data_IF_359393634370
#
_entry.id   IF_359393634370
#
_cell.length_a   1.000
_cell.length_b   1.000
_cell.length_c   1.000
_cell.angle_alpha   90.00
_cell.angle_beta   90.00
_cell.angle_gamma   90.00
#
_symmetry.space_group_name_H-M   'P 1'
#
loop_
_entity.id
_entity.type
_entity.pdbx_description
1 polymer ?
#
# COMPACT_ATOMS: atom_id res chain seq x y z
N UNK A 1 0.74 0.10 -6.75
CA UNK A 1 0.21 -0.35 -6.19
C UNK A 1 0.64 0.18 -4.89
N UNK A 2 -0.71 0.12 -4.24
CA UNK A 2 -0.31 0.75 -2.74
C UNK A 2 -0.91 -0.25 -1.49
N UNK A 3 0.53 -0.79 -1.18
CA UNK A 3 0.00 -2.20 -0.17
C UNK A 3 0.80 -1.88 1.36
N UNK A 4 -0.12 -2.06 2.12
CA UNK A 4 -0.40 -1.93 3.96
C UNK A 4 0.78 -2.73 3.94
N UNK A 5 1.69 -2.40 4.74
CA UNK A 5 3.16 -3.13 5.71
C UNK A 5 2.42 -3.83 6.51
N UNK A 6 1.82 -3.24 7.38
CA UNK A 6 1.22 -3.87 8.79
C UNK A 6 0.41 -5.04 8.63
N UNK A 7 -0.72 -5.07 7.19
CA UNK A 7 -1.51 -6.15 7.28
C UNK A 7 -1.32 -6.82 6.33
N UNK A 8 -0.30 -6.41 4.93
CA UNK A 8 0.08 -6.77 3.84
C UNK A 8 -1.44 -6.79 2.73
N UNK A 9 -2.37 -6.07 3.13
CA UNK A 9 -3.56 -5.58 2.11
C UNK A 9 -2.69 -4.74 1.12
N UNK A 10 -3.31 -5.42 0.01
CA UNK A 10 -3.51 -4.59 -1.26
C UNK A 10 -4.75 -3.13 -1.28
N UNK A 11 -4.14 -2.34 -0.68
CA UNK A 11 -4.93 -0.78 -0.50
C UNK A 11 -5.83 -0.53 -2.07
N UNK A 12 -4.43 0.03 -2.96
CA UNK A 12 -5.15 -0.17 -4.48
C UNK A 12 -4.08 -0.87 -5.46
N UNK A 13 -4.80 -1.13 -6.58
CA UNK A 13 -4.28 -1.19 -7.89
C UNK A 13 -5.12 -0.28 -8.67
N UNK A 14 -4.87 0.71 -9.19
CA UNK A 14 -5.24 2.04 -10.29
C UNK A 14 -4.63 1.60 -11.69
N UNK A 15 -5.30 0.61 -12.55
CA UNK A 15 -5.16 0.66 -14.00
C UNK A 15 -4.72 2.06 -14.45
N UNK A 16 -3.54 2.71 -15.15
CA UNK A 16 -4.07 3.83 -15.93
C UNK A 16 -2.86 3.75 -17.30
N UNK A 17 -3.07 4.31 -18.46
CA UNK A 17 -2.18 4.59 -19.57
C UNK A 17 -1.20 5.16 -18.85
N UNK A 18 -1.27 6.39 -18.28
CA UNK A 18 0.12 7.15 -18.22
C UNK A 18 -0.52 7.33 -16.27
N UNK A 19 0.77 7.27 -14.81
CA UNK A 19 0.71 8.04 -13.92
C UNK A 19 1.55 9.12 -13.39
N UNK A 20 0.75 10.11 -13.70
CA UNK A 20 2.16 11.40 -13.07
C UNK A 20 1.69 11.80 -11.38
N UNK A 21 2.72 12.35 -11.11
CA UNK A 21 2.58 12.70 -9.39
C UNK A 21 1.23 13.39 -9.02
N UNK A 22 0.47 14.08 -9.68
CA UNK A 22 -0.79 14.61 -9.23
C UNK A 22 -1.90 13.36 -8.89
N UNK A 23 -2.03 12.74 -10.30
CA UNK A 23 -2.39 11.59 -10.19
C UNK A 23 -2.64 10.42 -9.06
N UNK A 24 -1.37 10.56 -8.93
CA UNK A 24 -0.63 9.68 -7.30
C UNK A 24 -1.35 10.45 -6.35
N UNK A 25 -0.78 11.70 -5.99
CA UNK A 25 -1.60 12.48 -5.01
C UNK A 25 -3.46 12.23 -4.71
N UNK A 26 -3.91 12.23 -5.83
CA UNK A 26 -5.50 12.35 -5.93
C UNK A 26 -5.86 10.69 -5.47
N UNK A 27 -5.05 9.92 -5.82
CA UNK A 27 -5.59 8.22 -5.26
C UNK A 27 -5.03 8.24 -3.82
N UNK A 28 -4.45 9.38 -3.37
CA UNK A 28 -4.02 9.11 -1.98
C UNK A 28 -5.07 9.78 -1.51
N UNK A 29 -5.23 11.07 -1.80
CA UNK A 29 -5.99 11.95 -0.85
C UNK A 29 -7.34 11.29 -1.01
N UNK A 30 -8.42 10.09 -2.20
CA UNK A 30 -8.97 9.71 -2.25
C UNK A 30 -9.51 8.54 -1.57
N UNK A 31 -8.04 7.91 -0.67
CA UNK A 31 -7.98 6.71 -0.25
C UNK A 31 -8.06 7.18 1.50
N UNK A 32 -7.65 8.53 1.50
CA UNK A 32 -7.56 9.70 2.65
C UNK A 32 -8.86 9.33 3.19
N UNK A 33 -10.13 9.47 2.45
CA UNK A 33 -11.38 9.55 2.75
C UNK A 33 -12.01 8.62 3.28
N UNK A 34 -11.70 7.75 2.93
CA UNK A 34 -12.53 6.18 3.31
C UNK A 34 -11.73 4.94 4.48
N UNK A 35 -9.84 5.26 4.67
CA UNK A 35 -9.42 5.43 5.64
C UNK A 35 -8.37 5.68 6.52
N UNK A 36 -8.52 7.22 5.94
CA UNK A 36 -7.40 8.23 6.59
C UNK A 36 -5.92 8.37 5.82
N UNK A 37 -5.06 9.13 5.94
CA UNK A 37 -3.80 9.22 5.31
C UNK A 37 -2.81 8.27 6.49
N UNK A 38 -1.84 7.13 5.48
CA UNK A 38 -0.83 6.93 6.59
C UNK A 38 0.29 8.21 7.30
N UNK A 39 0.50 7.66 8.45
CA UNK A 39 1.56 8.62 8.68
C UNK A 39 3.02 8.62 8.32
N UNK A 40 3.54 7.36 7.38
CA UNK A 40 4.61 7.27 6.45
C UNK A 40 4.27 6.43 5.22
N UNK A 41 4.84 7.29 4.35
CA UNK A 41 4.83 6.72 2.98
C UNK A 41 6.26 6.58 2.83
N UNK A 42 6.47 4.77 1.88
CA UNK A 42 7.50 4.43 1.78
C UNK A 42 7.48 3.67 0.12
N UNK A 43 7.99 4.98 -1.11
CA UNK A 43 8.11 4.61 -1.97
C UNK A 43 9.36 4.32 -2.67
N UNK A 44 9.76 4.19 -3.93
CA UNK A 44 11.20 4.04 -4.61
C UNK A 44 11.04 5.85 -5.19
N UNK A 45 12.52 5.55 -5.76
CA UNK A 45 12.97 6.99 -6.43
C UNK A 45 12.30 7.49 -7.67
N UNK A 46 11.04 6.70 -7.62
CA UNK A 46 10.57 7.20 -9.11
C UNK A 46 9.46 8.94 -8.95
N UNK A 47 10.02 9.70 -10.35
CA UNK A 47 9.43 11.10 -10.73
C UNK A 47 8.11 11.21 -10.05
N UNK A 48 7.30 10.24 -9.98
CA UNK A 48 5.67 10.48 -9.43
C UNK A 48 5.63 10.66 -8.06
N UNK A 49 6.67 10.02 -7.30
CA UNK A 49 6.49 10.15 -5.55
C UNK A 49 8.15 11.25 -4.94
N UNK A 50 8.54 11.65 -6.08
CA UNK A 50 9.74 12.53 -6.09
C UNK A 50 9.18 14.10 -6.26
N UNK A 51 8.07 14.26 -6.71
CA UNK A 51 7.51 15.45 -7.57
C UNK A 51 6.97 16.46 -6.43
N UNK A 52 6.99 17.84 -6.74
CA UNK A 52 6.19 18.94 -6.20
C UNK A 52 5.16 18.23 -5.25
N UNK A 53 4.02 17.44 -6.00
CA UNK A 53 2.22 17.41 -5.69
C UNK A 53 2.99 16.16 -4.24
N UNK A 54 3.69 15.44 -4.46
CA UNK A 54 3.81 14.54 -3.52
C UNK A 54 4.17 15.11 -2.10
N UNK A 55 4.90 16.49 -2.18
CA UNK A 55 5.86 16.90 -1.03
C UNK A 55 4.57 18.03 -0.29
N UNK A 56 3.69 18.17 -1.34
CA UNK A 56 2.96 19.04 -0.85
C UNK A 56 1.89 18.48 0.00
N UNK A 57 1.13 17.22 -0.43
CA UNK A 57 0.36 15.98 0.63
C UNK A 57 1.04 16.04 1.43
N UNK A 58 2.18 15.80 1.46
CA UNK A 58 3.05 15.48 3.03
C UNK A 58 3.18 16.25 4.02
N UNK A 59 3.08 17.59 3.48
CA UNK A 59 3.28 18.79 4.20
C UNK A 59 1.73 19.17 4.44
N UNK A 60 0.89 19.04 3.92
CA UNK A 60 -0.26 19.22 4.35
C UNK A 60 -0.96 18.76 5.33
N UNK A 61 -0.57 16.97 5.09
CA UNK A 61 -1.04 15.98 5.73
C UNK A 61 -0.65 15.85 6.90
N UNK A 62 0.77 16.27 7.28
CA UNK A 62 2.18 15.72 8.48
C UNK A 62 2.13 14.17 8.04
N UNK A 63 2.63 14.08 6.87
CA UNK A 63 2.38 12.52 6.14
C UNK A 63 3.97 12.51 5.89
N UNK A 64 5.24 11.45 6.45
CA UNK A 64 6.40 11.57 6.28
C UNK A 64 6.45 10.52 4.88
N UNK A 65 7.05 11.15 3.87
CA UNK A 65 7.70 10.73 2.98
C UNK A 65 8.86 9.81 3.17
N UNK A 66 9.58 8.29 3.07
CA UNK A 66 10.52 7.72 3.40
C UNK A 66 10.95 7.04 1.67
N UNK A 67 11.70 8.05 1.24
CA UNK A 67 12.26 7.22 -0.01
C UNK A 67 12.80 6.18 -0.05
N UNK A 68 13.20 4.92 -0.66
CA UNK A 68 14.20 3.82 -0.19
C UNK A 68 15.69 4.36 -0.45
N UNK A 69 16.38 4.11 0.43
CA UNK A 69 18.16 4.22 0.33
C UNK A 69 18.88 3.63 -1.08
N UNK A 70 19.28 4.27 -1.61
CA UNK A 70 20.07 3.70 -2.84
C UNK A 70 21.21 2.44 -2.47
N UNK A 71 21.04 1.59 -3.13
CA UNK A 71 21.91 0.21 -2.58
C UNK A 71 20.92 -0.45 -1.76
N UNK A 72 19.40 -0.29 -0.94
CA UNK A 72 19.01 -1.07 -0.27
C UNK A 72 17.83 -1.61 -0.38
N UNK A 73 17.82 -2.95 -1.66
CA UNK A 73 16.84 -3.16 -2.31
C UNK A 73 15.82 -4.37 -1.28
N UNK A 74 16.61 -4.47 -0.03
CA UNK A 74 15.60 -5.08 0.92
C UNK A 74 14.17 -4.22 1.41
N UNK A 75 14.88 -2.86 1.80
CA UNK A 75 13.40 -1.91 1.78
C UNK A 75 12.31 -1.93 1.35
N UNK A 76 12.16 -2.63 -0.34
CA UNK A 76 11.06 -3.02 -1.13
C UNK A 76 11.04 -4.07 -1.35
N UNK A 77 11.92 -4.91 -0.88
CA UNK A 77 11.06 -6.28 -1.15
C UNK A 77 9.87 -7.05 -0.95
N UNK A 78 9.20 -6.62 -0.25
CA UNK A 78 7.97 -7.04 -0.15
C UNK A 78 7.01 -6.61 -1.14
N UNK A 79 6.95 -5.46 -1.06
CA UNK A 79 6.20 -4.28 -2.92
C UNK A 79 6.88 -5.52 -4.33
N UNK A 80 8.26 -5.16 -4.16
CA UNK A 80 8.70 -5.53 -5.61
C UNK A 80 8.06 -7.28 -5.36
N UNK A 81 8.43 -8.35 -4.80
CA UNK A 81 7.32 -9.78 -4.62
C UNK A 81 5.58 -9.66 -4.35
N UNK A 82 4.96 -8.34 -4.48
CA UNK A 82 4.13 -8.50 -4.83
C UNK A 82 3.88 -7.95 -6.24
N UNK A 83 4.00 -6.99 -6.61
CA UNK A 83 4.18 -6.40 -7.94
C UNK A 83 4.92 -8.00 -8.87
N UNK A 84 5.33 -8.37 -8.58
CA UNK A 84 6.12 -10.11 -9.27
C UNK A 84 5.11 -10.66 -9.41
N UNK A 85 4.01 -10.98 -8.37
CA UNK A 85 3.16 -11.66 -8.16
C UNK A 85 1.76 -11.48 -8.95
N UNK A 86 1.16 -10.40 -8.86
CA UNK A 86 0.57 -9.48 -9.54
C UNK A 86 0.64 -9.38 -10.69
N UNK A 87 2.08 -9.20 -11.91
CA UNK A 87 2.32 -9.43 -12.91
C UNK A 87 2.30 -10.73 -13.44
N UNK A 88 2.74 -11.91 -12.60
CA UNK A 88 2.63 -13.52 -13.25
C UNK A 88 1.26 -14.05 -12.92
N UNK A 89 0.98 -13.20 -12.22
CA UNK A 89 -0.62 -14.54 -12.29
C UNK A 89 -2.24 -13.80 -12.50
N UNK A 90 -1.62 -12.09 -12.55
CA UNK A 90 -3.03 -11.32 -13.12
C UNK A 90 -2.58 -10.50 -14.41
N UNK A 91 -1.41 -9.83 -15.05
CA UNK A 91 -1.03 -9.02 -16.26
C UNK A 91 -0.97 -9.70 -17.33
N UNK A 92 0.19 -11.14 -16.96
CA UNK A 92 0.58 -11.66 -17.86
C UNK A 92 -0.83 -13.25 -18.03
N UNK A 93 -2.01 -13.19 -17.59
CA UNK A 93 -2.91 -13.78 -17.55
C UNK A 93 -3.90 -13.72 -18.77
N UNK A 94 -4.15 -12.10 -18.80
CA UNK A 94 -5.01 -11.66 -19.23
C UNK A 94 -4.75 -10.74 -20.84
N UNK A 95 -5.14 -10.82 -21.41
CA UNK A 95 -5.03 -9.70 -22.85
C UNK A 95 -6.12 -8.83 -22.90
N UNK A 96 -6.08 -7.98 -22.46
CA UNK A 96 -6.69 -6.57 -21.76
C UNK A 96 -6.86 -5.62 -23.24
N UNK A 97 -8.37 -6.14 -23.44
CA UNK A 97 -9.41 -5.08 -24.37
C UNK A 97 -9.93 -4.15 -24.72
N UNK A 98 -9.93 -3.72 -23.33
CA UNK A 98 -10.19 -2.38 -22.86
C UNK A 98 -9.62 -2.06 -21.27
N UNK A 99 -9.98 -0.54 -21.27
CA UNK A 99 -9.75 -0.14 -19.91
C UNK A 99 -10.21 -0.67 -19.00
N UNK A 100 -11.73 -0.56 -18.81
CA UNK A 100 -12.76 -1.29 -18.38
C UNK A 100 -12.94 -2.53 -18.19
N UNK A 101 -11.97 -3.41 -19.25
CA UNK A 101 -11.45 -4.84 -19.13
C UNK A 101 -10.40 -5.05 -17.84
N UNK A 102 -9.61 -4.16 -18.01
CA UNK A 102 -8.68 -4.35 -17.39
C UNK A 102 -8.54 -3.70 -15.73
N UNK A 103 -9.99 -2.88 -15.72
CA UNK A 103 -10.44 -2.20 -13.95
C UNK A 103 -10.98 -3.55 -13.52
N UNK A 104 -11.94 -4.36 -14.44
CA UNK A 104 -12.53 -5.97 -13.79
C UNK A 104 -11.75 -6.46 -13.81
N UNK A 105 -10.85 -6.82 -14.25
CA UNK A 105 -9.72 -8.15 -13.93
C UNK A 105 -8.55 -7.76 -12.63
N UNK A 106 -8.16 -6.58 -12.88
CA UNK A 106 -7.75 -6.20 -11.40
C UNK A 106 -8.26 -6.14 -9.91
N UNK A 107 -9.57 -5.53 -10.29
CA UNK A 107 -10.44 -5.54 -9.29
C UNK A 107 -10.50 -6.99 -8.57
N UNK A 108 -10.98 -7.54 -9.50
CA UNK A 108 -10.92 -9.19 -9.33
C UNK A 108 -10.01 -9.65 -8.14
N UNK A 109 -8.74 -9.33 -8.94
CA UNK A 109 -7.35 -10.23 -8.57
C UNK A 109 -7.26 -9.60 -7.08
N UNK A 110 -7.61 -8.13 -6.73
CA UNK A 110 -7.44 -7.60 -5.59
C UNK A 110 -8.02 -8.25 -4.31
N UNK A 111 -9.13 -8.19 -4.98
CA UNK A 111 -10.54 -8.43 -4.26
C UNK A 111 -9.77 -10.45 -3.60
N UNK A 112 -9.45 -10.97 -4.60
CA UNK A 112 -9.08 -12.58 -4.49
C UNK A 112 -7.98 -12.56 -3.40
N UNK A 113 -6.76 -11.55 -3.76
CA UNK A 113 -5.61 -11.47 -2.72
C UNK A 113 -5.73 -10.90 -1.49
N UNK A 114 -6.94 -10.22 -1.24
CA UNK A 114 -6.92 -9.62 0.41
C UNK A 114 -7.75 -10.69 0.63
N UNK A 115 -8.95 -11.65 0.10
CA UNK A 115 -10.26 -11.99 1.11
C UNK A 115 -9.68 -13.20 1.27
N UNK A 116 -9.09 -13.93 0.46
CA UNK A 116 -9.11 -15.70 0.10
C UNK A 116 -7.44 -15.89 0.82
N UNK A 117 -6.90 -15.62 0.16
CA UNK A 117 -4.89 -15.64 0.60
C UNK A 117 -4.28 -15.55 1.21
N UNK A 118 -4.97 -16.72 2.80
CA UNK A 118 -4.03 -16.81 3.68
C UNK A 118 -2.40 -16.78 3.61
N UNK A 119 -1.63 -15.63 4.36
CA UNK A 119 -0.43 -15.37 4.79
C UNK A 119 0.30 -15.98 6.24
N UNK A 120 1.36 -16.71 6.02
CA UNK A 120 1.78 -17.44 7.08
C UNK A 120 2.31 -16.35 8.44
N UNK A 121 2.79 -15.15 7.92
CA UNK A 121 3.53 -13.90 8.68
C UNK A 121 1.64 -13.73 9.19
N UNK A 122 0.85 -13.70 9.10
CA UNK A 122 -0.56 -12.88 9.26
C UNK A 122 -1.48 -14.08 10.27
N UNK A 123 -0.43 -15.17 10.85
CA UNK A 123 -1.04 -16.13 11.16
C UNK A 123 -1.95 -16.97 10.82
N UNK A 124 -1.86 -17.31 9.37
CA UNK A 124 -2.70 -17.65 8.47
C UNK A 124 -3.91 -17.09 8.39
N UNK A 125 -4.38 -15.94 8.87
CA UNK A 125 -5.39 -14.91 8.12
C UNK A 125 -4.98 -14.73 6.76
N UNK A 126 -5.69 -14.50 6.02
CA UNK A 126 -5.91 -13.22 4.98
C UNK A 126 -5.18 -11.62 5.32
N UNK A 127 -5.17 -11.00 4.30
CA UNK A 127 -4.76 -9.50 4.57
C UNK A 127 -5.86 -8.71 4.64
N UNK A 128 -7.01 -8.92 4.86
CA UNK A 128 -8.39 -8.21 5.21
C UNK A 128 -8.94 -8.55 6.41
N UNK A 129 -9.06 -9.68 6.63
CA UNK A 129 -9.26 -10.91 7.92
C UNK A 129 -8.15 -10.50 8.88
N UNK A 130 -6.86 -10.39 8.53
CA UNK A 130 -5.60 -9.29 9.42
C UNK A 130 -6.15 -8.05 9.84
N UNK A 131 -6.29 -7.56 8.61
CA UNK A 131 -6.66 -5.95 8.89
C UNK A 131 -8.16 -5.77 10.19
N UNK A 132 -9.27 -6.30 9.83
CA UNK A 132 -10.31 -6.42 10.67
C UNK A 132 -9.41 -7.04 11.94
N UNK A 133 -8.84 -8.25 12.71
CA UNK A 133 -8.29 -8.31 13.73
C UNK A 133 -7.95 -7.16 14.26
N UNK A 134 -6.88 -6.35 13.45
CA UNK A 134 -6.11 -4.87 14.13
C UNK A 134 -7.34 -4.18 14.22
N UNK A 135 -8.03 -3.50 14.07
CA UNK A 135 -9.07 -2.69 13.78
C UNK A 135 -10.32 -3.26 15.06
N UNK A 136 -10.04 -4.36 15.66
CA UNK A 136 -10.89 -4.79 16.73
C UNK A 136 -10.12 -5.25 18.25
N UNK A 137 -8.52 -5.04 17.91
CA UNK A 137 -7.97 -4.94 18.89
C UNK A 137 -7.84 -3.47 19.86
N UNK A 138 -8.45 -3.63 21.08
CA UNK A 138 -8.02 -2.00 21.16
C UNK A 138 -6.82 -1.35 21.19
N UNK A 139 -6.36 -0.28 21.36
CA UNK A 139 -5.20 0.13 21.34
C UNK A 139 -5.48 -0.07 22.66
N UNK A 140 -4.64 -1.18 23.50
CA UNK A 140 -3.60 -1.13 25.14
C UNK A 140 -2.53 -0.48 24.63
N UNK A 141 -2.94 1.20 25.12
CA UNK A 141 -2.07 2.02 25.44
C UNK A 141 -1.42 1.00 27.07
N UNK A 142 -0.72 0.83 26.81
CA UNK A 142 0.26 -0.41 28.24
C UNK A 142 0.38 1.77 28.38
N UNK A 143 0.04 2.16 29.73
CA UNK A 143 0.73 3.06 30.65
C UNK A 143 2.47 2.64 31.03
N UNK A 144 2.89 4.02 30.39
CA UNK A 144 4.38 4.32 30.34
C UNK A 144 5.09 3.38 31.28
N UNK A 145 6.19 2.67 30.67
CA UNK A 145 6.96 1.86 31.83
C UNK A 145 8.31 2.71 31.50
N UNK A 146 8.14 3.26 32.59
CA UNK A 146 9.61 4.03 33.20
C UNK A 146 10.23 4.96 32.65
N UNK A 147 9.96 6.01 33.43
CA UNK A 147 10.80 6.76 34.12
C UNK A 147 12.08 5.58 34.71
N UNK A 148 13.71 6.22 34.55
CA UNK A 148 14.72 6.41 35.52
C UNK A 148 15.45 6.32 34.40
N UNK A 149 16.04 7.64 34.12
CA UNK A 149 17.93 7.10 34.12
C UNK A 149 18.32 9.11 34.60
N UNK A 150 18.72 9.15 36.07
CA UNK A 150 19.60 10.22 36.64
C UNK A 150 20.98 10.61 35.76
#
# INVERSE_FOLDING_TARGET
AIVDDATHECVALVPAYAMSGRQVVAVLEQLGESRGLPQVIRSDNGREFTGKAMLGLAYENGVQLRPIEPGKPNQNAYVESFNGRFRDECLNEHWFVSMAHAIAEITAWQREYNQERPKKVLDGLTPSGYAERLSQKPLTLTPDSRSEYY
#
